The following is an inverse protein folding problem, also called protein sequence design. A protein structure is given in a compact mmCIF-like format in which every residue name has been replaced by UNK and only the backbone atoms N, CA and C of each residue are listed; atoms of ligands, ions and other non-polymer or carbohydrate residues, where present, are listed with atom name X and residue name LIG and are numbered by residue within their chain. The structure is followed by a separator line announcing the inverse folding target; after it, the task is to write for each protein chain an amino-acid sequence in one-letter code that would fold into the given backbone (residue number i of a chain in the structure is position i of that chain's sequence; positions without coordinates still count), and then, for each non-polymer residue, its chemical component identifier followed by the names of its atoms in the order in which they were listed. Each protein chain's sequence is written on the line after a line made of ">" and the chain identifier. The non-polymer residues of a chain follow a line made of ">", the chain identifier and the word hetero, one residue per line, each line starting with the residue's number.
data_IF_076640603914
#
_entry.id   IF_076640603914
#
_cell.length_a   1.000
_cell.length_b   1.000
_cell.length_c   1.000
_cell.angle_alpha   90.00
_cell.angle_beta   90.00
_cell.angle_gamma   90.00
#
_symmetry.space_group_name_H-M   'P 1'
#
loop_
_entity.id
_entity.type
_entity.pdbx_description
1 polymer ?
#
# COMPACT_ATOMS: atom_id res chain seq x y z
N UNK A 1 -2.22 14.67 -5.92
CA UNK A 1 -2.02 13.57 -7.13
C UNK A 1 -3.25 12.82 -7.47
N UNK A 2 -3.28 12.32 -8.54
CA UNK A 2 -4.58 11.87 -9.14
C UNK A 2 -4.50 9.70 -8.75
N UNK A 3 -5.41 9.92 -8.36
CA UNK A 3 -5.73 8.15 -7.64
C UNK A 3 -7.09 7.68 -7.96
N UNK A 4 -6.79 6.15 -8.43
CA UNK A 4 -8.26 5.74 -8.48
C UNK A 4 -8.84 5.24 -7.15
N UNK A 5 -9.93 6.04 -6.96
CA UNK A 5 -10.81 5.88 -5.83
C UNK A 5 -12.05 5.08 -6.36
N UNK A 6 -12.16 4.49 -5.04
CA UNK A 6 -13.26 3.19 -4.90
C UNK A 6 -14.18 4.66 -3.86
N UNK A 7 -15.61 4.57 -4.47
CA UNK A 7 -16.77 6.01 -3.89
C UNK A 7 -17.87 4.81 -3.02
N UNK A 8 -18.61 3.89 -3.68
CA UNK A 8 -19.78 2.43 -3.64
C UNK A 8 -19.12 1.83 -5.02
N UNK A 9 -19.90 0.48 -4.21
CA UNK A 9 -20.12 -0.48 -5.00
C UNK A 9 -20.77 -0.08 -6.35
N UNK A 10 -19.58 -0.64 -7.53
CA UNK A 10 -19.77 -0.34 -9.04
C UNK A 10 -19.08 1.37 -9.37
N UNK A 11 -19.05 1.80 -8.26
CA UNK A 11 -18.41 2.90 -8.49
C UNK A 11 -16.77 3.64 -8.57
N UNK A 12 -15.85 3.91 -9.23
CA UNK A 12 -14.32 4.09 -9.12
C UNK A 12 -14.41 5.37 -10.06
N UNK A 13 -13.64 6.03 -9.46
CA UNK A 13 -12.90 7.51 -10.38
C UNK A 13 -11.92 7.83 -10.44
N UNK A 14 -11.03 8.59 -11.45
CA UNK A 14 -9.90 9.15 -11.07
C UNK A 14 -9.85 10.65 -10.36
N UNK A 15 -9.55 10.52 -9.14
CA UNK A 15 -9.83 11.52 -8.65
C UNK A 15 -8.29 12.65 -8.05
N UNK A 16 -8.30 14.01 -7.50
CA UNK A 16 -7.23 14.45 -7.38
C UNK A 16 -7.19 13.85 -5.48
N UNK A 17 -6.53 13.61 -5.13
CA UNK A 17 -6.15 13.27 -3.64
C UNK A 17 -4.38 14.53 -2.99
N UNK A 18 -4.53 14.59 -2.07
CA UNK A 18 -3.06 14.91 -1.62
C UNK A 18 -2.14 13.97 -1.85
N UNK A 19 -1.17 14.73 -1.81
CA UNK A 19 0.43 14.04 -2.40
C UNK A 19 0.85 13.20 -1.02
N UNK A 20 1.07 12.26 -0.97
CA UNK A 20 1.69 11.38 0.40
C UNK A 20 2.76 12.25 0.55
N UNK A 21 2.85 12.11 2.15
CA UNK A 21 3.94 12.61 2.92
C UNK A 21 4.90 11.74 4.20
N UNK A 22 6.12 11.49 3.66
CA UNK A 22 6.61 11.02 5.18
C UNK A 22 6.16 10.91 6.72
N UNK A 23 5.32 9.83 7.12
CA UNK A 23 5.10 9.80 8.09
C UNK A 23 5.78 9.45 9.48
N UNK A 24 6.03 8.28 9.24
CA UNK A 24 7.31 7.54 9.55
C UNK A 24 8.63 7.46 9.44
N UNK A 25 9.72 7.57 10.03
CA UNK A 25 10.95 7.77 10.00
C UNK A 25 11.25 6.53 8.91
N UNK A 26 10.87 5.49 9.04
CA UNK A 26 10.81 4.10 8.21
C UNK A 26 10.48 4.28 6.81
N UNK A 27 9.44 5.26 6.34
CA UNK A 27 8.10 5.38 5.58
C UNK A 27 9.39 5.67 4.13
N UNK A 28 9.11 5.41 2.60
CA UNK A 28 9.67 5.73 1.53
C UNK A 28 8.32 6.25 0.68
N UNK A 29 8.42 6.79 0.02
CA UNK A 29 7.46 7.54 -1.20
C UNK A 29 8.42 6.95 -2.54
N UNK A 30 7.02 6.68 -3.69
CA UNK A 30 7.10 5.98 -4.58
C UNK A 30 6.57 6.90 -5.85
N UNK A 31 6.94 7.15 -6.75
CA UNK A 31 6.29 7.82 -8.15
C UNK A 31 6.05 6.21 -8.43
N UNK A 32 5.11 5.76 -8.71
CA UNK A 32 4.63 4.64 -9.29
C UNK A 32 4.53 4.38 -10.67
N UNK A 33 4.99 3.56 -11.35
CA UNK A 33 5.75 4.13 -12.82
C UNK A 33 4.73 2.24 -13.30
N UNK A 34 4.54 1.34 -12.91
CA UNK A 34 3.48 0.60 -13.27
C UNK A 34 2.77 0.09 -12.16
N UNK A 35 1.21 -0.40 -11.71
CA UNK A 35 0.45 -1.13 -11.55
C UNK A 35 -0.39 -2.41 -12.43
N UNK A 36 -1.13 -3.64 -11.48
CA UNK A 36 -1.79 -4.04 -11.82
C UNK A 36 -3.32 -3.66 -11.34
N UNK A 37 -4.16 -4.63 -11.90
CA UNK A 37 -5.47 -4.42 -11.97
C UNK A 37 -5.64 -5.96 -10.82
N UNK A 38 -5.93 -6.05 -9.94
CA UNK A 38 -5.59 -8.04 -9.18
C UNK A 38 -7.49 -7.98 -9.39
N UNK A 39 -7.99 -9.53 -8.86
CA UNK A 39 -9.04 -10.23 -9.12
C UNK A 39 -9.64 -9.69 -7.29
N UNK A 40 -8.77 -9.17 -6.45
CA UNK A 40 -8.97 -8.83 -4.98
C UNK A 40 -9.51 -7.55 -5.40
N UNK A 41 -9.02 -6.43 -5.93
CA UNK A 41 -9.55 -5.43 -6.92
C UNK A 41 -11.41 -5.11 -6.50
N UNK A 42 -11.57 -6.18 -7.72
CA UNK A 42 -12.71 -6.86 -7.76
C UNK A 42 -13.73 -7.06 -7.00
N UNK A 43 -13.09 -7.66 -5.86
CA UNK A 43 -14.09 -8.24 -4.54
C UNK A 43 -14.34 -6.59 -3.91
N UNK A 44 -13.66 -5.84 -4.25
CA UNK A 44 -13.78 -4.55 -3.37
C UNK A 44 -15.06 -3.95 -4.17
N UNK A 45 -14.41 -3.97 -5.83
CA UNK A 45 -15.54 -3.37 -6.50
C UNK A 45 -16.77 -3.78 -6.47
N UNK A 46 -17.17 -5.17 -6.95
CA UNK A 46 -18.45 -5.44 -6.35
C UNK A 46 -19.02 -5.90 -5.15
N UNK A 47 -18.19 -5.32 -3.48
CA UNK A 47 -19.01 -5.14 -2.83
C UNK A 47 -18.86 -6.03 -1.91
N UNK A 48 -18.17 -7.99 -2.36
CA UNK A 48 -17.64 -8.69 -1.66
C UNK A 48 -16.61 -8.56 0.08
N UNK A 49 -15.99 -7.58 -0.48
CA UNK A 49 -15.34 -6.90 0.88
C UNK A 49 -15.70 -5.88 0.47
N UNK A 50 -16.65 -5.17 1.70
CA UNK A 50 -17.40 -3.75 2.16
C UNK A 50 -16.31 -2.77 2.40
N UNK A 51 -16.54 -1.57 1.82
CA UNK A 51 -15.39 -0.13 2.35
C UNK A 51 -16.87 0.53 2.71
N UNK A 52 -16.23 0.94 3.96
CA UNK A 52 -17.36 2.61 4.59
C UNK A 52 -17.14 3.36 4.20
N UNK A 53 -15.73 3.87 3.67
CA UNK A 53 -15.58 5.44 3.03
C UNK A 53 -14.85 5.06 1.66
N UNK A 54 -14.59 6.51 0.90
CA UNK A 54 -13.85 6.35 0.25
C UNK A 54 -12.25 5.55 0.49
N UNK A 55 -12.18 5.33 -0.78
CA UNK A 55 -10.48 4.35 -0.88
C UNK A 55 -9.69 4.29 -1.95
N UNK A 56 -8.97 4.65 -2.17
CA UNK A 56 -7.48 4.47 -3.29
C UNK A 56 -7.50 3.17 -3.47
N UNK A 57 -7.52 2.44 -4.32
CA UNK A 57 -6.96 0.99 -4.75
C UNK A 57 -6.44 1.09 -5.20
N UNK A 58 -5.31 -0.25 -5.11
CA UNK A 58 -4.12 -0.63 -6.04
C UNK A 58 -3.26 -1.25 -4.96
N UNK A 59 -2.74 -2.36 -4.90
CA UNK A 59 -1.98 -3.31 -3.99
C UNK A 59 -0.51 -3.89 -4.83
N UNK A 60 -0.16 -3.94 -6.31
CA UNK A 60 0.14 -4.22 -7.01
C UNK A 60 0.96 -3.68 -8.08
N UNK A 61 1.76 -2.50 -7.16
CA UNK A 61 2.62 -1.64 -7.77
C UNK A 61 4.60 -2.09 -7.32
N UNK A 62 5.35 -1.16 -8.44
CA UNK A 62 6.12 -1.03 -8.77
C UNK A 62 6.42 0.11 -9.00
N UNK A 63 7.87 1.19 -8.57
CA UNK A 63 8.21 2.51 -8.31
C UNK A 63 9.57 2.87 -8.50
N UNK A 64 9.62 3.92 -8.61
CA UNK A 64 11.14 4.79 -8.19
C UNK A 64 11.13 5.27 -6.91
N UNK A 65 12.02 5.32 -5.87
CA UNK A 65 12.49 6.04 -4.87
C UNK A 65 12.10 7.64 -5.17
N UNK A 66 11.79 8.31 -4.72
CA UNK A 66 11.26 9.16 -4.73
C UNK A 66 11.68 10.48 -2.93
N UNK A 67 11.53 10.05 -2.33
CA UNK A 67 11.59 10.26 -1.08
C UNK A 67 11.78 9.20 -0.03
N UNK A 68 12.48 9.36 1.17
CA UNK A 68 13.25 8.03 2.37
C UNK A 68 13.07 8.78 3.31
N UNK A 69 12.45 8.12 4.44
CA UNK A 69 12.79 8.56 5.94
C UNK A 69 14.43 8.38 6.75
N UNK A 70 14.53 9.23 7.66
CA UNK A 70 15.61 9.25 8.12
C UNK A 70 16.23 7.44 9.15
N UNK A 71 15.19 6.47 9.11
CA UNK A 71 15.68 5.41 9.55
C UNK A 71 15.73 4.63 8.15
N UNK A 72 15.48 4.74 6.93
CA UNK A 72 15.88 3.92 5.88
C UNK A 72 17.00 3.67 5.31
N UNK A 73 17.29 2.39 5.73
CA UNK A 73 18.94 2.16 5.45
C UNK A 73 19.09 0.69 4.30
N UNK A 74 17.81 0.60 3.66
CA UNK A 74 18.01 -0.61 2.37
C UNK A 74 17.43 -0.36 1.06
N UNK A 75 16.99 1.15 1.23
CA UNK A 75 16.82 1.25 -0.31
C UNK A 75 17.16 3.31 -0.38
N UNK A 76 17.45 3.96 -1.28
CA UNK A 76 17.30 5.12 -1.33
C UNK A 76 16.85 5.88 -2.59
N UNK A 77 16.74 7.09 -2.84
CA UNK A 77 16.00 7.98 -3.62
C UNK A 77 16.81 7.57 -4.92
N UNK A 78 15.89 7.19 -6.51
CA UNK A 78 16.18 6.79 -7.41
C UNK A 78 16.27 5.31 -7.56
N UNK A 79 16.28 4.65 -6.57
CA UNK A 79 16.21 3.02 -6.99
C UNK A 79 14.81 2.35 -7.59
N UNK A 80 14.81 1.71 -7.80
CA UNK A 80 13.94 0.94 -8.34
C UNK A 80 12.80 -0.50 -7.30
N UNK A 81 12.37 -0.34 -7.10
CA UNK A 81 11.70 -1.64 -6.45
C UNK A 81 9.99 -1.90 -6.49
N UNK A 82 9.53 -3.20 -6.24
CA UNK A 82 8.56 -3.74 -6.45
C UNK A 82 8.20 -3.87 -4.62
N UNK A 83 7.14 -3.44 -4.79
CA UNK A 83 5.81 -3.35 -3.26
C UNK A 83 5.10 -4.79 -3.46
N UNK A 84 5.54 -6.02 -2.03
CA UNK A 84 4.83 -6.80 -1.68
C UNK A 84 3.40 -6.19 -1.01
N UNK A 85 2.23 -6.55 -1.40
CA UNK A 85 0.89 -6.19 -0.92
C UNK A 85 0.92 -6.07 0.88
N UNK A 86 1.51 -7.12 1.17
CA UNK A 86 1.66 -7.43 2.70
C UNK A 86 2.16 -6.55 3.36
N UNK A 87 1.38 -5.64 4.32
CA UNK A 87 2.51 -4.65 5.11
C UNK A 87 2.24 -5.68 6.19
N UNK A 88 4.24 -5.64 6.48
CA UNK A 88 4.79 -6.52 7.50
C UNK A 88 5.90 -6.00 8.19
N UNK A 89 5.78 -5.79 9.57
CA UNK A 89 6.49 -5.08 9.95
C UNK A 89 8.39 -5.68 10.14
N UNK A 90 8.26 -6.94 9.75
CA UNK A 90 9.71 -7.16 9.84
C UNK A 90 10.47 -7.41 11.35
N UNK A 91 9.48 -7.50 12.34
CA UNK A 91 9.98 -7.69 13.61
C UNK A 91 9.15 -8.84 14.43
N UNK A 92 7.86 -8.86 14.89
CA UNK A 92 7.10 -9.88 15.51
C UNK A 92 7.64 -11.10 15.31
N UNK A 93 7.21 -12.12 16.07
CA UNK A 93 7.21 -13.46 15.91
C UNK A 93 7.21 -13.76 14.39
N UNK A 94 6.12 -13.99 13.90
CA UNK A 94 5.79 -14.17 12.26
C UNK A 94 6.62 -13.49 11.61
N UNK A 95 7.00 -12.22 11.55
CA UNK A 95 7.91 -11.72 10.67
C UNK A 95 9.27 -11.85 10.89
N UNK A 96 9.99 -12.38 12.05
CA UNK A 96 11.49 -13.07 12.27
C UNK A 96 11.50 -14.60 11.31
N UNK A 97 10.30 -15.49 11.38
CA UNK A 97 10.19 -16.62 11.07
C UNK A 97 9.65 -16.32 9.37
N UNK A 98 10.00 -15.41 8.72
CA UNK A 98 9.28 -15.52 7.18
C UNK A 98 7.80 -15.22 6.85
N UNK A 99 7.02 -15.55 7.92
CA UNK A 99 5.67 -15.72 7.84
C UNK A 99 4.89 -14.16 8.14
N UNK A 100 5.42 -13.00 6.27
CA UNK A 100 4.74 -11.55 6.63
C UNK A 100 3.34 -11.80 6.77
N UNK A 101 2.61 -12.75 6.39
CA UNK A 101 1.35 -12.40 6.50
C UNK A 101 0.58 -12.83 7.61
N UNK A 102 1.32 -13.40 8.57
CA UNK A 102 0.82 -13.59 9.91
C UNK A 102 1.33 -12.35 10.78
N UNK A 103 1.56 -10.95 10.18
CA UNK A 103 2.29 -10.02 10.69
C UNK A 103 1.05 -9.22 11.78
N UNK A 104 1.61 -9.58 13.40
CA UNK A 104 0.33 -8.71 14.27
C UNK A 104 0.37 -6.96 14.45
N UNK A 105 1.55 -6.30 14.06
CA UNK A 105 1.59 -4.70 14.24
C UNK A 105 0.85 -4.30 13.52
N UNK A 106 0.40 -4.35 12.04
CA UNK A 106 0.18 -3.77 11.13
C UNK A 106 -1.32 -4.11 10.74
N UNK A 107 -2.20 -4.54 11.86
CA UNK A 107 -3.55 -4.39 11.83
C UNK A 107 -3.96 -5.23 12.62
N UNK A 108 -3.83 -4.66 13.81
CA UNK A 108 -4.01 -4.80 14.82
C UNK A 108 -5.38 -4.64 15.77
N UNK A 109 -6.32 -4.32 14.76
CA UNK A 109 -7.66 -4.38 14.81
C UNK A 109 -8.31 -5.30 14.56
N UNK A 110 -7.67 -6.08 13.95
CA UNK A 110 -8.14 -7.55 13.73
C UNK A 110 -7.73 -8.38 14.47
N UNK A 111 -7.09 -8.49 15.68
CA UNK A 111 -6.42 -9.36 16.88
C UNK A 111 -7.40 -9.05 17.92
#
# INVERSE_FOLDING_TARGET
>A
MKAAVFHKIGDISVDNVEDPRIEQPDDIILQVTSTAICGSDLHIYDGFVPQLRDQVLGHEFMGIVVEAGPAVTRVKKGDRVVVPFTIACGQCFFCAQGFHPNCVNTNPKMY
#
